data_IF_980457940121
#
_entry.id   IF_980457940121
#
_cell.length_a   1.000
_cell.length_b   1.000
_cell.length_c   1.000
_cell.angle_alpha   90.00
_cell.angle_beta   90.00
_cell.angle_gamma   90.00
#
_symmetry.space_group_name_H-M   'P 1'
#
loop_
_entity.id
_entity.type
_entity.pdbx_description
1 polymer ?
#
# COMPACT_ATOMS: atom_id res chain seq x y z
N UNK A 1 -98.30 9.45 -2.64
CA UNK A 1 -97.59 10.42 -1.99
C UNK A 1 -95.88 9.78 -1.49
N UNK A 2 -94.43 10.11 -2.27
CA UNK A 2 -93.33 9.75 -1.48
C UNK A 2 -92.81 10.79 -2.22
N UNK A 3 -92.94 11.69 -1.12
CA UNK A 3 -91.63 13.04 -0.93
C UNK A 3 -90.01 12.23 -0.89
N UNK A 4 -89.51 12.27 -1.96
CA UNK A 4 -87.87 11.82 -2.38
C UNK A 4 -87.58 12.90 -2.23
N UNK A 5 -86.70 12.97 -0.72
CA UNK A 5 -86.27 14.50 -0.42
C UNK A 5 -84.69 14.83 -1.81
N UNK A 6 -85.20 15.72 -2.59
CA UNK A 6 -84.19 16.30 -3.76
C UNK A 6 -82.53 16.67 -3.06
N UNK A 7 -82.29 16.52 -1.45
CA UNK A 7 -81.24 16.78 -1.00
C UNK A 7 -80.39 15.50 -1.13
N UNK A 8 -80.46 14.34 -1.60
CA UNK A 8 -79.43 13.09 -0.96
C UNK A 8 -78.77 13.54 -2.54
N UNK A 9 -78.83 13.45 -3.56
CA UNK A 9 -77.81 14.12 -4.62
C UNK A 9 -76.62 15.25 -4.46
N UNK A 10 -77.01 15.98 -3.71
CA UNK A 10 -76.10 16.80 -3.97
C UNK A 10 -74.80 16.82 -3.04
N UNK A 11 -75.60 15.83 -1.78
CA UNK A 11 -74.80 15.29 -0.22
C UNK A 11 -74.27 14.30 -0.82
N UNK A 12 -74.30 13.16 -1.50
CA UNK A 12 -73.65 12.65 -2.50
C UNK A 12 -72.73 13.27 -3.15
N UNK A 13 -73.01 14.00 -3.74
CA UNK A 13 -71.38 14.55 -5.42
C UNK A 13 -70.75 15.40 -4.20
N UNK A 14 -70.99 16.16 -2.86
CA UNK A 14 -69.89 16.85 -2.21
C UNK A 14 -68.98 15.59 -1.14
N UNK A 15 -69.22 14.39 -0.84
CA UNK A 15 -68.86 13.48 -0.24
C UNK A 15 -68.12 13.01 -1.51
N UNK A 16 -68.01 12.64 -3.09
CA UNK A 16 -67.90 12.46 -3.49
C UNK A 16 -66.53 13.31 -3.84
N UNK A 17 -66.35 14.35 -4.12
CA UNK A 17 -65.55 15.47 -4.78
C UNK A 17 -64.56 15.50 -3.60
N UNK A 18 -65.32 15.74 -2.22
CA UNK A 18 -63.90 15.40 -1.24
C UNK A 18 -62.96 14.54 -1.06
N UNK A 19 -63.96 13.07 -1.02
CA UNK A 19 -62.82 11.79 -1.16
C UNK A 19 -61.99 11.71 -2.15
N UNK A 20 -62.27 12.69 -3.45
CA UNK A 20 -61.42 12.38 -4.66
C UNK A 20 -60.42 13.61 -4.26
N UNK A 21 -60.68 14.55 -3.63
CA UNK A 21 -59.96 15.48 -3.14
C UNK A 21 -58.27 15.08 -1.83
N UNK A 22 -59.54 14.51 -1.19
CA UNK A 22 -58.63 13.74 -0.42
C UNK A 22 -57.68 12.50 -0.64
N UNK A 23 -57.93 11.57 -1.79
CA UNK A 23 -57.08 10.48 -2.12
C UNK A 23 -56.37 11.21 -3.12
N UNK A 24 -56.21 12.07 -4.18
CA UNK A 24 -55.49 12.69 -4.82
C UNK A 24 -54.75 13.86 -4.17
N UNK A 25 -54.81 14.59 -2.97
CA UNK A 25 -53.80 15.25 -2.07
C UNK A 25 -53.03 13.98 -1.44
N UNK A 26 -53.00 12.50 -1.07
CA UNK A 26 -52.81 11.72 -0.01
C UNK A 26 -51.66 11.34 -1.61
N UNK A 27 -52.27 10.61 -2.64
CA UNK A 27 -51.53 10.08 -3.47
C UNK A 27 -50.61 10.85 -4.11
N UNK A 28 -50.96 12.55 -4.42
CA UNK A 28 -49.28 13.66 -4.63
C UNK A 28 -48.79 13.89 -3.17
N UNK A 29 -49.04 13.33 -2.29
CA UNK A 29 -48.14 13.68 -0.93
C UNK A 29 -47.23 12.29 -0.83
N UNK A 30 -47.69 10.86 -1.11
CA UNK A 30 -47.03 9.13 -1.11
C UNK A 30 -46.12 9.87 -2.16
N UNK A 31 -46.23 10.58 -3.28
CA UNK A 31 -45.54 10.43 -4.68
C UNK A 31 -44.48 11.35 -4.27
N UNK A 32 -44.65 12.29 -3.62
CA UNK A 32 -43.55 13.23 -3.25
C UNK A 32 -42.65 12.70 -2.21
N UNK A 33 -43.43 12.20 -1.22
CA UNK A 33 -42.07 11.48 -0.24
C UNK A 33 -41.34 10.17 -0.92
N UNK A 34 -42.30 9.49 -1.89
CA UNK A 34 -41.57 8.81 -2.76
C UNK A 34 -40.46 8.63 -3.37
N UNK A 35 -40.54 9.78 -4.25
CA UNK A 35 -39.55 10.88 -4.94
C UNK A 35 -38.33 11.38 -3.91
N UNK A 36 -38.71 11.46 -3.10
CA UNK A 36 -37.92 12.46 -1.92
C UNK A 36 -36.73 11.27 -1.86
N UNK A 37 -37.60 9.87 -1.00
CA UNK A 37 -36.47 8.90 -0.55
C UNK A 37 -36.24 8.38 -1.81
N UNK A 38 -36.52 8.14 -3.09
CA UNK A 38 -35.51 7.69 -4.30
C UNK A 38 -34.81 8.81 -4.38
N UNK A 39 -34.38 10.14 -4.55
CA UNK A 39 -33.78 10.88 -4.43
C UNK A 39 -32.03 10.08 -3.39
N UNK A 40 -33.04 10.26 -2.34
CA UNK A 40 -32.04 10.47 -0.89
C UNK A 40 -31.00 9.07 -0.69
N UNK A 41 -32.23 7.96 -1.25
CA UNK A 41 -31.01 6.74 -1.81
C UNK A 41 -30.37 6.76 -2.80
N UNK A 42 -30.26 7.61 -3.73
CA UNK A 42 -29.83 7.55 -5.43
C UNK A 42 -28.24 8.17 -4.81
N UNK A 43 -28.39 9.14 -4.00
CA UNK A 43 -27.11 9.95 -3.49
C UNK A 43 -26.57 9.16 -2.36
N UNK A 44 -27.34 8.67 -1.38
CA UNK A 44 -26.28 7.41 -0.58
C UNK A 44 -25.80 6.46 -1.88
N UNK A 45 -26.62 5.44 -2.51
CA UNK A 45 -25.91 4.89 -3.12
C UNK A 45 -24.52 5.10 -4.09
N UNK A 46 -24.94 6.47 -4.79
CA UNK A 46 -23.71 7.50 -4.95
C UNK A 46 -22.02 7.20 -4.27
N UNK A 47 -22.65 8.21 -3.36
CA UNK A 47 -21.66 8.35 -2.28
C UNK A 47 -20.82 7.07 -2.10
N UNK A 48 -21.40 6.10 -1.63
CA UNK A 48 -21.04 4.79 -1.48
C UNK A 48 -20.15 4.35 -2.35
N UNK A 49 -20.87 3.82 -3.63
CA UNK A 49 -20.11 3.96 -5.07
C UNK A 49 -18.73 4.35 -4.84
N UNK A 50 -18.88 5.53 -4.35
CA UNK A 50 -17.08 6.76 -4.27
C UNK A 50 -16.54 6.06 -3.55
N UNK A 51 -16.72 6.13 -2.90
CA UNK A 51 -15.70 5.59 -1.58
C UNK A 51 -15.75 4.13 -1.87
N UNK A 52 -16.07 3.23 -2.40
CA UNK A 52 -16.05 2.12 -2.59
C UNK A 52 -14.91 1.81 -3.82
N UNK A 53 -14.86 2.90 -4.81
CA UNK A 53 -14.07 3.12 -5.73
C UNK A 53 -12.46 3.62 -5.40
N UNK A 54 -12.91 4.36 -4.27
CA UNK A 54 -11.57 5.23 -3.65
C UNK A 54 -10.68 4.44 -3.02
N UNK A 55 -11.71 3.19 -2.23
CA UNK A 55 -11.20 2.12 -1.38
C UNK A 55 -10.25 1.22 -2.75
N UNK A 56 -10.57 0.64 -3.29
CA UNK A 56 -10.51 -0.04 -4.41
C UNK A 56 -9.36 0.03 -4.90
N UNK A 57 -9.06 1.65 -5.88
CA UNK A 57 -7.70 2.28 -6.10
C UNK A 57 -6.91 2.40 -4.95
N UNK A 58 -6.84 2.70 -3.86
CA UNK A 58 -6.02 2.84 -2.95
C UNK A 58 -5.77 1.44 -2.49
N UNK A 59 -6.19 0.25 -2.82
CA UNK A 59 -5.64 -0.94 -2.53
C UNK A 59 -5.27 -1.47 -3.63
N UNK A 60 -5.61 -1.00 -5.01
CA UNK A 60 -4.52 -1.29 -5.76
C UNK A 60 -3.20 -0.65 -6.21
N UNK A 61 -3.24 0.07 -6.15
CA UNK A 61 -1.73 1.38 -5.53
C UNK A 61 -0.98 0.95 -4.66
N UNK A 62 -1.82 0.07 -3.58
CA UNK A 62 -0.98 -0.54 -2.29
C UNK A 62 -0.23 -1.71 -2.96
N UNK A 63 -0.96 -2.43 -3.81
CA UNK A 63 -0.23 -3.91 -4.31
C UNK A 63 0.37 -3.67 -5.04
N UNK A 64 0.70 -2.38 -6.12
CA UNK A 64 1.64 -2.16 -6.98
C UNK A 64 2.71 -1.36 -6.06
N UNK A 65 2.88 -1.01 -4.92
CA UNK A 65 3.88 -1.16 -3.91
C UNK A 65 4.61 -1.75 -3.50
N UNK A 66 3.48 -3.16 -3.18
CA UNK A 66 4.29 -4.37 -2.61
C UNK A 66 4.54 -5.35 -3.27
N UNK A 67 3.97 -5.72 -4.80
CA UNK A 67 4.41 -6.28 -5.81
C UNK A 67 5.20 -5.75 -6.78
N UNK A 68 5.26 -4.44 -7.36
CA UNK A 68 6.06 -3.79 -8.52
C UNK A 68 7.25 -2.79 -8.03
N UNK A 69 7.12 -2.10 -7.21
CA UNK A 69 7.94 -0.98 -7.01
C UNK A 69 8.75 -1.44 -5.75
N UNK A 70 8.29 -1.98 -4.66
CA UNK A 70 9.43 -2.48 -3.59
C UNK A 70 10.62 -3.51 -3.88
N UNK A 71 9.95 -4.96 -4.91
CA UNK A 71 11.40 -5.62 -5.50
C UNK A 71 12.25 -4.94 -6.75
N UNK A 72 11.10 -3.77 -7.08
CA UNK A 72 12.22 -3.03 -8.41
C UNK A 72 13.54 -2.22 -7.34
N UNK A 73 12.58 -1.69 -6.17
CA UNK A 73 13.52 -0.69 -5.36
C UNK A 73 14.64 -1.94 -4.79
N UNK A 74 14.59 -2.56 -4.39
CA UNK A 74 15.69 -3.80 -3.93
C UNK A 74 16.24 -4.20 -5.28
N UNK A 75 16.11 -4.60 -6.46
CA UNK A 75 16.64 -4.75 -8.14
C UNK A 75 17.68 -3.37 -7.78
N UNK A 76 16.88 -2.47 -7.61
CA UNK A 76 17.89 -1.10 -8.26
C UNK A 76 19.14 -0.69 -6.85
N UNK A 77 18.73 -1.32 -5.52
CA UNK A 77 19.77 -0.98 -4.50
C UNK A 77 21.00 -2.11 -5.29
N UNK A 78 21.07 -3.04 -5.65
CA UNK A 78 21.93 -4.25 -6.01
C UNK A 78 22.42 -3.78 -7.33
N UNK A 79 21.83 -2.68 -8.31
CA UNK A 79 22.01 -2.87 -9.35
C UNK A 79 21.10 -1.15 -10.17
N UNK A 80 22.09 -0.22 -9.82
CA UNK A 80 21.51 0.96 -10.51
C UNK A 80 21.15 1.12 -11.93
N UNK A 81 20.84 -0.35 -12.79
CA UNK A 81 20.49 -0.25 -13.74
C UNK A 81 18.86 -0.24 -14.03
N UNK A 82 18.55 -0.89 -12.82
CA UNK A 82 16.89 -1.23 -12.61
C UNK A 82 16.52 0.02 -12.45
N UNK A 83 15.29 0.87 -13.41
CA UNK A 83 14.63 1.90 -12.35
C UNK A 83 13.34 1.11 -11.94
N UNK A 84 13.11 1.73 -10.74
CA UNK A 84 12.19 2.25 -9.87
C UNK A 84 10.88 2.42 -10.67
N UNK A 85 10.20 1.57 -10.95
CA UNK A 85 8.48 2.10 -11.37
C UNK A 85 7.75 3.47 -10.53
N UNK A 86 7.22 4.45 -11.15
CA UNK A 86 6.24 4.94 -10.72
C UNK A 86 5.28 4.52 -10.31
N UNK A 87 4.60 5.22 -9.83
CA UNK A 87 3.08 5.04 -9.12
C UNK A 87 2.28 4.30 -10.26
N UNK A 88 1.14 3.41 -9.72
CA UNK A 88 0.06 3.24 -10.77
C UNK A 88 -1.06 4.19 -11.49
N UNK A 89 -1.06 5.10 -10.18
CA UNK A 89 -2.40 5.95 -10.15
C UNK A 89 -1.99 7.33 -10.13
N UNK A 90 -2.10 8.23 -10.85
CA UNK A 90 -1.45 9.67 -10.80
C UNK A 90 -2.59 10.38 -9.87
N UNK A 91 -3.82 9.41 -9.81
CA UNK A 91 -4.77 10.70 -8.46
C UNK A 91 -4.25 10.45 -7.16
N UNK A 92 -3.19 9.79 -7.00
CA UNK A 92 -2.54 9.90 -5.71
C UNK A 92 -1.45 11.02 -5.54
N UNK A 93 -1.23 11.89 -6.86
CA UNK A 93 0.25 12.72 -6.73
C UNK A 93 -0.67 13.60 -5.91
N UNK A 94 0.27 14.82 -4.89
CA UNK A 94 0.56 15.38 -4.38
C UNK A 94 -0.58 14.74 -2.70
N UNK A 95 -0.71 13.83 -2.78
CA UNK A 95 -1.59 13.48 -1.49
C UNK A 95 -0.64 12.87 -0.38
N UNK A 96 -1.30 12.43 0.47
CA UNK A 96 -0.72 12.05 1.75
C UNK A 96 -0.28 10.09 2.02
N UNK A 97 -1.11 9.89 0.50
CA UNK A 97 -0.86 8.47 0.03
C UNK A 97 0.81 8.45 -0.89
N UNK A 98 0.67 9.42 -1.39
CA UNK A 98 2.28 9.44 -2.00
C UNK A 98 3.57 9.59 -0.59
N UNK A 99 3.34 10.54 -0.27
CA UNK A 99 4.13 11.13 1.54
C UNK A 99 4.12 9.70 1.98
N UNK A 100 3.41 9.01 2.29
CA UNK A 100 3.42 7.66 2.77
C UNK A 100 3.96 6.92 2.39
N UNK A 101 3.54 6.59 0.77
CA UNK A 101 4.26 5.50 -0.08
C UNK A 101 6.14 5.33 -0.58
N UNK A 102 6.21 7.02 -0.33
CA UNK A 102 7.58 7.35 -0.73
C UNK A 102 8.13 7.45 0.55
N UNK A 103 7.65 8.01 1.52
CA UNK A 103 8.30 7.71 3.54
C UNK A 103 8.85 5.95 3.29
N UNK A 104 7.97 4.92 2.89
CA UNK A 104 8.47 3.49 3.47
C UNK A 104 9.16 3.25 1.89
N UNK A 105 9.40 3.26 0.69
CA UNK A 105 10.53 3.28 0.20
C UNK A 105 11.54 3.37 0.67
N UNK A 106 11.60 5.06 1.08
CA UNK A 106 13.08 5.16 1.48
C UNK A 106 13.61 4.52 3.14
N UNK A 107 12.68 4.49 3.95
CA UNK A 107 12.80 3.69 5.26
C UNK A 107 13.90 2.38 4.39
N UNK A 108 12.53 1.40 3.44
CA UNK A 108 13.35 0.25 3.42
C UNK A 108 14.96 0.66 2.91
N UNK A 109 15.00 1.60 2.04
CA UNK A 109 16.60 2.05 1.13
C UNK A 109 17.33 2.02 2.16
N UNK A 110 17.26 2.92 3.23
CA UNK A 110 18.06 3.32 4.51
C UNK A 110 18.10 2.02 5.06
N UNK A 111 17.56 1.11 5.51
CA UNK A 111 17.62 -0.16 6.03
C UNK A 111 18.50 -1.03 5.24
N UNK A 112 18.47 -1.29 4.10
CA UNK A 112 18.82 -2.15 3.02
C UNK A 112 20.15 -1.71 3.19
N UNK A 113 20.78 -0.24 3.00
CA UNK A 113 22.05 0.38 2.82
C UNK A 113 23.13 0.04 4.32
N UNK A 114 22.33 0.14 5.43
CA UNK A 114 22.81 -0.04 6.69
C UNK A 114 23.06 -1.47 6.50
N UNK A 115 22.37 -2.51 6.08
CA UNK A 115 22.51 -3.65 6.89
C UNK A 115 23.79 -4.08 5.59
N UNK A 116 23.81 -3.65 4.66
CA UNK A 116 24.82 -3.93 3.33
C UNK A 116 26.34 -3.44 4.21
N UNK A 117 26.36 -2.39 4.72
CA UNK A 117 27.32 -1.81 4.94
C UNK A 117 27.95 -2.70 6.63
N UNK A 118 27.22 -3.33 7.47
CA UNK A 118 27.32 -4.07 8.53
C UNK A 118 28.04 -5.09 7.96
N UNK A 119 27.31 -5.94 6.62
CA UNK A 119 27.83 -7.02 6.12
C UNK A 119 29.06 -7.01 5.68
N UNK A 120 29.75 -5.75 5.12
CA UNK A 120 30.94 -5.58 4.21
C UNK A 120 31.69 -5.65 5.11
N UNK A 121 32.03 -4.62 6.69
CA UNK A 121 32.54 -4.43 7.33
C UNK A 121 32.58 -6.01 8.24
N UNK A 122 32.07 -6.70 8.20
CA UNK A 122 32.18 -8.11 8.98
C UNK A 122 32.59 -8.70 7.76
N UNK A 123 32.95 -8.89 6.32
CA UNK A 123 33.77 -9.73 5.22
C UNK A 123 34.90 -9.04 5.57
N UNK A 124 35.07 -7.88 5.48
CA UNK A 124 36.35 -7.21 5.87
C UNK A 124 37.02 -7.71 6.85
N UNK A 125 36.26 -7.93 7.90
CA UNK A 125 37.37 -7.98 9.06
C UNK A 125 37.44 -9.90 9.01
N UNK A 126 36.69 -10.78 8.31
CA UNK A 126 37.31 -12.61 7.84
C UNK A 126 38.14 -12.00 6.81
N UNK A 127 38.55 -11.18 6.24
CA UNK A 127 39.44 -11.07 4.61
C UNK A 127 40.83 -10.95 5.79
N UNK A 128 40.86 -10.06 6.56
CA UNK A 128 41.98 -9.61 7.25
C UNK A 128 42.33 -10.65 7.94
N UNK A 129 41.26 -11.48 9.10
CA UNK A 129 42.10 -12.64 10.03
C UNK A 129 42.52 -13.75 9.02
N UNK A 130 41.50 -14.27 7.80
CA UNK A 130 42.75 -15.02 7.07
C UNK A 130 43.50 -15.13 6.24
N UNK A 131 43.55 -13.44 5.97
CA UNK A 131 45.54 -13.04 5.37
C UNK A 131 46.23 -13.46 6.76
N UNK A 132 45.97 -12.92 7.94
CA UNK A 132 46.95 -13.22 9.08
C UNK A 132 47.07 -14.08 9.14
N UNK A 133 46.07 -15.65 9.40
CA UNK A 133 46.32 -16.97 9.43
C UNK A 133 47.34 -17.18 8.51
N UNK A 134 46.60 -17.09 7.11
CA UNK A 134 48.20 -17.59 5.54
C UNK A 134 49.16 -16.87 5.95
N UNK A 135 49.80 -15.56 6.47
CA UNK A 135 50.71 -15.19 6.63
C UNK A 135 51.63 -15.97 7.88
N UNK A 136 50.90 -16.12 8.79
CA UNK A 136 51.31 -16.71 10.19
C UNK A 136 51.87 -18.30 9.72
N UNK A 137 51.07 -19.17 8.96
CA UNK A 137 51.12 -20.41 7.93
C UNK A 137 52.86 -20.16 6.94
N UNK A 138 52.68 -19.10 6.61
CA UNK A 138 54.34 -19.16 5.83
C UNK A 138 55.29 -18.87 6.22
N UNK A 139 55.17 -17.95 7.28
CA UNK A 139 56.52 -17.40 8.14
C UNK A 139 56.94 -18.61 9.13
N UNK A 140 55.92 -19.88 9.12
CA UNK A 140 56.10 -21.02 9.98
C UNK A 140 56.85 -22.01 9.48
N UNK A 141 56.88 -22.26 7.89
CA UNK A 141 58.05 -23.03 7.78
C UNK A 141 59.47 -22.55 7.44
N UNK A 142 58.84 -21.36 7.33
CA UNK A 142 60.66 -20.16 6.57
C UNK A 142 61.61 -20.32 8.25
N UNK A 143 60.94 -19.84 9.19
CA UNK A 143 61.69 -19.93 10.30
C UNK A 143 62.04 -21.39 10.90
N UNK A 144 61.44 -22.24 10.42
CA UNK A 144 62.03 -23.83 10.07
C UNK A 144 63.38 -24.00 9.46
N UNK A 145 63.52 -23.23 8.38
CA UNK A 145 64.49 -23.45 7.59
C UNK A 145 65.75 -22.82 7.57
N UNK A 146 65.22 -21.72 8.34
CA UNK A 146 66.16 -20.75 8.60
C UNK A 146 67.01 -20.95 9.95
N UNK A 147 66.36 -21.92 11.50
CA UNK A 147 66.75 -22.07 12.36
C UNK A 147 67.75 -23.71 11.86
N UNK A 148 67.23 -24.50 10.90
CA UNK A 148 67.63 -25.45 10.72
C UNK A 148 69.67 -24.70 9.61
N UNK A 149 69.43 -23.87 8.95
CA UNK A 149 70.40 -23.59 8.39
C UNK A 149 71.71 -22.86 9.98
N UNK A 150 70.88 -22.35 10.48
CA UNK A 150 71.51 -21.54 11.52
C UNK A 150 72.46 -23.02 12.64
N UNK A 151 71.89 -24.32 12.69
CA UNK A 151 71.97 -24.90 13.55
C UNK A 151 73.35 -26.06 12.54
N UNK A 152 73.55 -26.18 10.94
CA UNK A 152 74.30 -26.20 10.24
C UNK A 152 75.89 -26.22 10.22
N UNK A 153 75.55 -24.71 10.47
CA UNK A 153 76.74 -23.92 10.11
C UNK A 153 77.67 -24.00 11.52
N UNK A 154 76.76 -24.25 12.46
CA UNK A 154 77.68 -24.43 13.92
C UNK A 154 78.62 -25.86 13.86
N UNK A 155 77.72 -26.71 13.56
CA UNK A 155 78.80 -28.00 13.54
C UNK A 155 80.52 -27.86 12.27
N UNK A 156 80.64 -26.82 12.13
CA UNK A 156 81.70 -26.81 10.65
C UNK A 156 83.18 -26.72 11.25
N UNK A 157 83.05 -26.13 12.87
CA UNK A 157 83.91 -25.60 13.90
C UNK A 157 84.40 -26.08 14.65
N UNK A 158 84.56 -27.47 14.44
CA UNK A 158 85.13 -27.99 16.00
C UNK A 158 86.69 -29.42 15.32
#
# INVERSE_FOLDING_TARGET
MTLVPAALPEVAATAALTAAFVAASFLLSTRRLLTRLWVERDAAVQETARIAARCEALKEETQHLLFTRLPALVAHLSSQLVPVPERADLAFAGTEVEQAHTSALEQVSQAVAAERHRVDEAAHAVMRGATTVIQAQSYQPQSKIDISAAFGTSRCCT
#
